data_IF_729894721343
#
_entry.id   IF_729894721343
#
_cell.length_a   1.000
_cell.length_b   1.000
_cell.length_c   1.000
_cell.angle_alpha   90.00
_cell.angle_beta   90.00
_cell.angle_gamma   90.00
#
_symmetry.space_group_name_H-M   'P 1'
#
loop_
_entity.id
_entity.type
_entity.pdbx_description
1 polymer ?
#
# COMPACT_ATOMS: atom_id res chain seq x y z
N UNK A 1 32.61 -52.26 -39.26
CA UNK A 1 33.06 -50.93 -38.66
C UNK A 1 32.39 -50.93 -37.12
N UNK A 2 31.97 -51.63 -36.25
CA UNK A 2 32.74 -51.51 -34.66
C UNK A 2 31.82 -50.23 -33.93
N UNK A 3 31.61 -50.97 -32.40
CA UNK A 3 30.91 -51.76 -31.39
C UNK A 3 30.46 -51.00 -30.58
N UNK A 4 29.96 -52.05 -29.42
CA UNK A 4 29.30 -51.48 -28.44
C UNK A 4 29.89 -50.57 -27.25
N UNK A 5 28.78 -50.61 -26.40
CA UNK A 5 29.43 -49.99 -24.82
C UNK A 5 29.69 -48.68 -24.55
N UNK A 6 29.38 -48.28 -22.83
CA UNK A 6 29.06 -48.24 -21.78
C UNK A 6 27.77 -47.44 -21.26
N UNK A 7 27.83 -47.82 -20.11
CA UNK A 7 26.86 -46.54 -19.13
C UNK A 7 27.43 -46.33 -17.67
N UNK A 8 27.83 -45.33 -17.49
CA UNK A 8 28.45 -44.55 -16.60
C UNK A 8 27.39 -43.83 -15.40
N UNK A 9 27.28 -44.52 -14.15
CA UNK A 9 26.23 -44.00 -12.96
C UNK A 9 27.20 -42.56 -12.31
N UNK A 10 26.01 -41.58 -12.39
CA UNK A 10 26.38 -40.55 -11.48
C UNK A 10 25.20 -40.56 -10.18
N UNK A 11 26.13 -40.84 -9.20
CA UNK A 11 26.05 -40.93 -7.56
C UNK A 11 26.56 -39.56 -7.13
N UNK A 12 25.47 -38.39 -6.98
CA UNK A 12 25.85 -37.27 -6.29
C UNK A 12 24.57 -37.34 -5.30
N UNK A 13 24.63 -37.68 -4.05
CA UNK A 13 24.20 -37.04 -3.26
C UNK A 13 23.87 -35.49 -3.00
N UNK A 14 23.12 -34.88 -3.39
CA UNK A 14 22.99 -33.32 -2.85
C UNK A 14 21.72 -33.15 -2.50
N UNK A 15 21.74 -32.35 -0.78
CA UNK A 15 20.97 -32.89 0.51
C UNK A 15 19.45 -31.68 -0.01
N UNK A 16 18.52 -32.34 0.53
CA UNK A 16 16.79 -31.87 0.35
C UNK A 16 16.78 -30.43 0.38
N UNK A 17 16.32 -30.77 -1.19
CA UNK A 17 15.91 -28.93 -1.53
C UNK A 17 14.82 -28.38 -0.31
N UNK A 18 15.23 -27.23 0.19
CA UNK A 18 14.45 -26.49 1.10
C UNK A 18 14.08 -25.45 0.43
N UNK A 19 12.60 -25.56 0.61
CA UNK A 19 11.41 -24.74 -0.20
C UNK A 19 11.56 -23.54 0.57
N UNK A 20 13.14 -22.52 -0.28
CA UNK A 20 12.99 -20.84 -0.02
C UNK A 20 11.73 -20.71 -0.52
N UNK A 21 10.97 -19.39 -0.54
CA UNK A 21 10.15 -18.31 -0.86
C UNK A 21 11.34 -17.61 -1.36
N UNK A 22 10.88 -16.71 -2.20
CA UNK A 22 11.44 -15.95 -3.00
C UNK A 22 11.38 -14.71 -3.02
N UNK A 23 12.69 -14.11 -2.19
CA UNK A 23 12.63 -13.23 -1.85
C UNK A 23 13.79 -12.65 -2.89
N UNK A 24 13.03 -11.61 -3.86
CA UNK A 24 14.37 -10.89 -4.33
C UNK A 24 15.18 -10.00 -4.10
N UNK A 25 16.05 -10.29 -4.40
CA UNK A 25 17.16 -9.11 -3.77
C UNK A 25 17.46 -8.40 -4.64
N UNK A 26 16.93 -7.22 -4.78
CA UNK A 26 16.76 -6.05 -5.52
C UNK A 26 18.54 -5.25 -5.30
N UNK A 27 19.42 -5.13 -6.05
CA UNK A 27 20.72 -4.09 -5.40
C UNK A 27 20.56 -2.87 -5.49
N UNK A 28 20.89 -3.21 -4.40
CA UNK A 28 21.69 -1.77 -3.27
C UNK A 28 22.07 -0.74 -4.08
N UNK A 29 21.17 0.16 -4.85
CA UNK A 29 21.37 1.57 -5.74
C UNK A 29 20.46 2.44 -5.89
N UNK A 30 20.04 3.25 -5.13
CA UNK A 30 19.33 4.43 -6.10
C UNK A 30 17.97 4.65 -6.01
N UNK A 31 17.28 3.27 -6.06
CA UNK A 31 15.63 2.97 -6.05
C UNK A 31 14.77 3.46 -4.84
N UNK A 32 13.93 4.74 -4.64
CA UNK A 32 13.10 4.94 -3.34
C UNK A 32 12.64 3.65 -3.19
N UNK A 33 12.26 3.50 -1.71
CA UNK A 33 11.30 2.41 -0.94
C UNK A 33 10.11 2.60 -1.35
N UNK A 34 10.13 0.87 -1.68
CA UNK A 34 8.42 0.84 -1.78
C UNK A 34 7.98 1.43 -0.69
N UNK A 35 6.76 1.38 -1.12
CA UNK A 35 5.50 2.02 0.38
C UNK A 35 4.16 1.81 -0.25
N UNK A 36 3.94 1.16 1.00
CA UNK A 36 1.95 0.51 1.03
C UNK A 36 1.23 1.10 1.51
N UNK A 37 0.20 1.72 0.82
CA UNK A 37 -1.01 2.48 1.39
C UNK A 37 -2.02 1.74 1.28
N UNK A 38 -2.65 1.51 2.96
CA UNK A 38 -3.83 0.99 3.03
C UNK A 38 -4.83 1.75 3.59
N UNK A 39 -6.57 1.63 3.51
CA UNK A 39 -7.55 2.58 3.98
C UNK A 39 -8.19 1.09 4.68
N UNK A 40 -8.80 1.49 5.76
CA UNK A 40 -9.42 0.84 6.22
C UNK A 40 -11.05 1.75 6.48
N UNK A 41 -12.32 1.10 6.31
CA UNK A 41 -13.46 1.66 6.73
C UNK A 41 -14.05 1.75 7.92
N UNK A 42 -13.69 2.55 8.74
CA UNK A 42 -14.08 2.85 10.71
C UNK A 42 -15.42 3.67 10.82
N UNK A 43 -16.12 4.29 9.36
CA UNK A 43 -17.32 4.86 10.05
C UNK A 43 -18.02 4.57 10.95
N UNK A 44 -18.07 5.44 12.35
CA UNK A 44 -18.90 5.22 12.95
C UNK A 44 -20.17 4.69 12.54
N UNK A 45 -21.08 5.07 11.44
CA UNK A 45 -22.40 4.63 11.01
C UNK A 45 -22.37 3.49 10.77
N UNK A 46 -20.96 2.67 10.28
CA UNK A 46 -21.10 1.28 9.54
C UNK A 46 -21.12 1.26 8.37
N UNK A 47 -21.74 2.33 7.44
CA UNK A 47 -22.06 2.36 6.20
C UNK A 47 -20.95 2.34 5.08
N UNK A 48 -21.59 1.75 3.78
CA UNK A 48 -20.08 1.66 2.82
C UNK A 48 -19.37 3.05 2.84
N UNK A 49 -18.33 2.59 2.69
CA UNK A 49 -17.29 3.94 2.05
C UNK A 49 -16.96 3.87 0.48
N UNK A 50 -17.11 4.63 -0.64
CA UNK A 50 -16.88 4.79 -1.88
C UNK A 50 -15.53 5.30 -1.57
N UNK A 51 -14.50 4.94 -1.85
CA UNK A 51 -12.67 5.81 -1.88
C UNK A 51 -12.56 5.50 -3.45
N UNK A 52 -11.93 7.03 -3.75
CA UNK A 52 -11.31 6.89 -5.58
C UNK A 52 -10.21 7.80 -4.85
N UNK A 53 -8.97 6.59 -5.43
CA UNK A 53 -7.00 7.20 -5.38
C UNK A 53 -6.71 7.51 -6.77
N UNK A 54 -5.88 8.62 -6.69
CA UNK A 54 -5.06 8.50 -7.75
C UNK A 54 -3.90 9.38 -7.39
N UNK A 55 -2.90 9.73 -8.53
CA UNK A 55 -1.99 10.49 -8.28
C UNK A 55 -1.97 11.36 -9.27
N UNK A 56 -0.96 12.43 -9.97
CA UNK A 56 -0.67 12.51 -11.09
C UNK A 56 -0.70 12.01 -11.87
N UNK A 57 0.45 10.60 -12.28
CA UNK A 57 0.33 9.71 -13.34
C UNK A 57 -0.11 8.36 -13.00
N UNK A 58 -1.04 8.42 -11.94
CA UNK A 58 -1.46 6.20 -11.99
C UNK A 58 -2.81 6.79 -11.27
N UNK A 59 -3.76 6.05 -12.00
CA UNK A 59 -4.65 6.01 -11.09
C UNK A 59 -5.67 4.54 -10.96
N UNK A 60 -5.89 4.61 -9.08
CA UNK A 60 -5.63 3.34 -8.44
C UNK A 60 -7.15 2.89 -8.81
N UNK A 61 -8.21 3.92 -8.94
CA UNK A 61 -9.47 3.96 -9.51
C UNK A 61 -10.57 3.80 -7.77
N UNK A 62 -11.64 3.01 -8.21
CA UNK A 62 -12.74 3.53 -7.19
C UNK A 62 -12.96 1.87 -6.40
N UNK A 63 -13.05 2.32 -5.56
CA UNK A 63 -13.51 0.93 -4.52
C UNK A 63 -14.42 1.29 -3.13
N UNK A 64 -15.43 0.15 -2.99
CA UNK A 64 -16.71 0.42 -2.17
C UNK A 64 -15.96 -0.75 -1.02
N UNK A 65 -15.77 -0.12 -0.06
CA UNK A 65 -15.58 -0.87 1.20
C UNK A 65 -16.89 -0.95 1.79
N UNK A 66 -17.23 -2.19 2.78
CA UNK A 66 -18.33 -2.20 3.68
C UNK A 66 -17.27 -2.11 5.07
N UNK A 67 -17.92 -1.69 6.34
CA UNK A 67 -17.42 -1.75 7.37
C UNK A 67 -16.15 -2.66 8.23
N UNK A 68 -15.21 -2.24 8.52
CA UNK A 68 -13.97 -2.81 8.80
C UNK A 68 -13.38 -3.57 7.30
N UNK A 69 -13.76 -3.07 6.29
CA UNK A 69 -12.78 -3.69 5.13
C UNK A 69 -12.02 -2.79 5.04
N UNK A 70 -11.18 -3.35 4.23
CA UNK A 70 -9.44 -2.31 3.77
C UNK A 70 -9.45 -2.81 2.48
N UNK A 71 -8.59 -1.52 1.99
CA UNK A 71 -8.09 -1.95 0.50
C UNK A 71 -6.69 -1.23 0.33
N UNK A 72 -5.89 -1.99 -0.03
CA UNK A 72 -4.47 -1.29 -0.55
C UNK A 72 -3.52 -1.39 -1.63
N UNK A 73 -2.94 -0.28 -1.84
CA UNK A 73 -2.07 -0.29 -3.15
C UNK A 73 -0.64 0.02 -2.56
N UNK A 74 0.23 -0.31 -3.47
CA UNK A 74 1.62 0.00 -3.37
C UNK A 74 2.23 1.01 -4.26
N UNK A 75 3.40 1.51 -4.24
CA UNK A 75 4.04 1.99 -5.62
C UNK A 75 5.67 2.28 -4.85
N UNK A 76 6.67 2.86 -5.90
CA UNK A 76 7.69 3.37 -5.34
C UNK A 76 7.41 5.46 -5.62
N UNK A 77 8.14 5.57 -4.75
CA UNK A 77 7.63 7.49 -4.74
C UNK A 77 8.53 7.80 -5.65
N UNK A 78 8.79 9.27 -6.39
CA UNK A 78 9.76 9.47 -7.43
C UNK A 78 11.03 9.80 -7.00
N UNK A 79 12.39 10.55 -7.09
CA UNK A 79 13.39 10.98 -6.97
C UNK A 79 13.24 12.12 -6.82
N UNK A 80 12.31 12.95 -7.48
CA UNK A 80 12.07 14.13 -7.64
C UNK A 80 11.66 15.24 -5.93
N UNK A 81 11.13 13.95 -5.13
CA UNK A 81 10.00 14.33 -4.02
C UNK A 81 8.86 14.68 -4.20
N UNK A 82 8.19 14.72 -5.37
CA UNK A 82 6.79 14.84 -5.66
C UNK A 82 5.72 14.33 -5.42
N UNK A 83 5.73 12.75 -5.18
CA UNK A 83 5.09 11.82 -4.90
C UNK A 83 3.93 11.93 -4.30
N UNK A 84 2.52 12.66 -4.72
CA UNK A 84 1.43 12.54 -4.22
C UNK A 84 0.14 12.00 -4.25
N UNK A 85 -0.34 11.26 -3.55
CA UNK A 85 -1.53 10.12 -4.01
C UNK A 85 -3.01 10.91 -3.23
N UNK A 86 -3.92 11.36 -3.62
CA UNK A 86 -5.66 12.44 -3.18
C UNK A 86 -6.78 11.18 -3.59
N UNK A 87 -6.91 11.26 -2.27
CA UNK A 87 -8.79 10.26 -2.16
C UNK A 87 -9.91 11.26 -2.59
N UNK A 88 -10.44 10.54 -2.96
CA UNK A 88 -12.08 10.83 -2.73
C UNK A 88 -12.91 9.52 -1.78
N UNK A 89 -13.38 10.58 -1.01
CA UNK A 89 -13.92 9.73 0.17
C UNK A 89 -15.97 9.93 0.45
N UNK A 90 -16.74 8.98 0.23
CA UNK A 90 -18.27 9.46 0.11
C UNK A 90 -18.99 8.43 0.90
N UNK A 91 -19.55 8.18 1.73
CA UNK A 91 -20.57 7.58 2.00
C UNK A 91 -21.86 8.31 2.62
N UNK A 92 -23.00 7.34 2.64
CA UNK A 92 -24.30 7.86 2.72
C UNK A 92 -24.81 8.94 3.76
N UNK A 93 -24.48 9.19 4.69
CA UNK A 93 -24.86 10.41 5.84
C UNK A 93 -23.54 11.48 6.01
N UNK A 94 -22.52 11.59 4.77
CA UNK A 94 -21.64 11.96 5.60
C UNK A 94 -21.94 13.82 4.47
N UNK A 95 -22.51 14.15 4.33
CA UNK A 95 -22.90 15.13 3.68
C UNK A 95 -22.27 15.67 2.00
N UNK A 96 -21.53 15.06 1.47
CA UNK A 96 -20.98 14.71 0.37
C UNK A 96 -19.48 14.57 -0.02
N UNK A 97 -19.14 14.80 -0.77
CA UNK A 97 -17.47 14.39 -0.59
C UNK A 97 -16.47 14.89 -0.17
N UNK A 98 -15.72 14.18 0.54
CA UNK A 98 -14.91 14.26 1.11
C UNK A 98 -12.97 14.32 0.67
N UNK A 99 -12.16 15.45 0.79
CA UNK A 99 -10.74 15.26 0.12
C UNK A 99 -10.03 14.86 1.15
N UNK A 100 -8.93 14.20 0.71
CA UNK A 100 -8.15 13.73 1.19
C UNK A 100 -6.66 13.48 0.70
N UNK A 101 -5.21 14.02 1.19
CA UNK A 101 -3.89 13.47 0.92
C UNK A 101 -3.37 12.20 1.55
N UNK A 102 -3.62 10.77 0.68
CA UNK A 102 -3.59 9.83 1.68
C UNK A 102 -2.13 9.78 1.60
N UNK A 103 -1.36 9.45 0.65
CA UNK A 103 -0.27 10.39 0.75
C UNK A 103 0.39 11.26 0.66
N UNK A 104 1.50 11.88 0.89
CA UNK A 104 2.20 13.04 0.72
C UNK A 104 3.99 12.58 0.97
N UNK A 105 4.82 12.76 0.19
CA UNK A 105 6.34 11.78 0.06
C UNK A 105 6.59 13.10 1.16
N UNK A 106 6.38 14.08 1.39
CA UNK A 106 6.97 14.63 2.38
C UNK A 106 6.79 14.77 3.58
N UNK A 107 5.06 14.58 4.00
CA UNK A 107 4.86 13.98 5.32
C UNK A 107 5.12 12.23 5.36
N UNK A 108 5.14 11.69 4.54
CA UNK A 108 5.15 10.33 5.22
C UNK A 108 6.08 9.89 4.59
N UNK A 109 7.08 9.99 3.53
CA UNK A 109 8.22 9.41 3.60
C UNK A 109 9.27 8.65 4.72
N UNK A 110 9.41 9.65 5.62
CA UNK A 110 10.77 9.46 6.62
C UNK A 110 9.57 8.65 7.67
N UNK A 111 8.27 8.31 7.58
CA UNK A 111 7.37 8.29 8.77
C UNK A 111 7.19 6.44 8.80
N UNK A 112 6.29 6.69 7.56
CA UNK A 112 5.63 5.31 7.23
C UNK A 112 6.16 4.63 6.27
N UNK A 113 6.34 3.26 6.07
CA UNK A 113 7.18 2.39 4.97
C UNK A 113 5.29 1.77 4.54
N UNK A 114 4.75 1.28 5.41
CA UNK A 114 3.56 0.77 5.64
C UNK A 114 2.36 1.73 6.15
N UNK A 115 1.75 2.31 5.08
CA UNK A 115 0.77 4.05 5.51
C UNK A 115 -0.34 3.34 6.08
N UNK A 116 -0.68 3.20 7.18
CA UNK A 116 -1.96 2.49 7.21
C UNK A 116 -2.96 3.49 7.75
N UNK A 117 -4.36 3.53 7.41
CA UNK A 117 -4.94 4.60 7.25
C UNK A 117 -6.49 4.29 8.04
N UNK A 118 -7.36 4.90 8.89
CA UNK A 118 -8.54 4.36 9.35
C UNK A 118 -10.01 5.62 8.82
N UNK A 119 -10.34 5.39 8.17
CA UNK A 119 -11.19 6.71 7.75
C UNK A 119 -12.50 6.56 8.61
N UNK A 120 -12.69 7.74 9.03
CA UNK A 120 -13.80 8.26 10.31
C UNK A 120 -14.63 9.07 9.75
N UNK A 121 -16.11 9.51 10.25
CA UNK A 121 -16.76 10.51 9.84
C UNK A 121 -15.71 12.25 10.14
N UNK A 122 -15.51 12.31 10.94
CA UNK A 122 -14.38 13.61 11.47
C UNK A 122 -13.19 13.55 10.66
N UNK A 123 -12.61 12.65 10.75
CA UNK A 123 -11.05 12.92 10.00
C UNK A 123 -10.62 11.35 9.47
N UNK A 124 -9.96 11.16 8.27
CA UNK A 124 -8.73 9.99 8.32
C UNK A 124 -7.34 9.98 9.74
N UNK A 125 -7.22 9.05 9.89
CA UNK A 125 -6.15 8.74 10.85
C UNK A 125 -5.18 7.79 10.11
N UNK A 126 -3.98 8.22 10.30
CA UNK A 126 -2.97 7.30 10.65
C UNK A 126 -2.46 6.48 11.68
N UNK A 127 -2.02 5.30 11.40
CA UNK A 127 -1.46 4.35 12.65
C UNK A 127 -0.41 4.91 12.69
N UNK A 128 0.24 5.28 13.87
CA UNK A 128 1.58 5.62 14.77
C UNK A 128 2.16 4.31 15.08
N UNK A 129 3.37 4.52 14.31
CA UNK A 129 3.99 2.99 15.39
C UNK A 129 5.08 3.20 16.64
N UNK A 130 5.03 4.34 17.05
CA UNK A 130 5.49 4.66 18.30
C UNK A 130 4.17 4.58 19.36
N UNK A 131 2.85 5.06 19.24
CA UNK A 131 1.62 5.03 20.39
C UNK A 131 1.54 3.39 19.98
N UNK A 132 1.51 2.99 19.06
CA UNK A 132 0.67 1.96 18.79
C UNK A 132 -1.16 2.13 18.54
N UNK A 133 -1.21 3.39 18.11
CA UNK A 133 -2.49 3.95 17.60
C UNK A 133 -2.76 4.95 16.54
N UNK A 134 -4.10 4.58 16.34
CA UNK A 134 -4.49 5.72 15.01
C UNK A 134 -4.78 6.90 15.49
N UNK A 135 -3.81 7.29 16.23
CA UNK A 135 -4.15 8.77 16.81
C UNK A 135 -2.82 10.32 15.55
N UNK A 136 -2.77 9.35 14.63
CA UNK A 136 -2.37 10.96 14.22
C UNK A 136 -3.54 11.16 13.03
N UNK A 137 -4.18 12.21 13.39
CA UNK A 137 -5.48 12.70 12.69
C UNK A 137 -5.35 13.95 11.83
N UNK A 138 -5.76 13.95 10.74
CA UNK A 138 -6.12 15.21 9.77
C UNK A 138 -7.33 15.45 9.61
N UNK A 139 -7.32 16.97 9.48
CA UNK A 139 -8.73 17.36 8.78
C UNK A 139 -8.71 16.88 7.30
N UNK A 140 -10.42 17.03 6.68
CA UNK A 140 -10.42 16.90 5.54
C UNK A 140 -9.96 18.11 5.17
N UNK A 141 -9.38 18.04 3.56
CA UNK A 141 -9.17 18.97 2.84
C UNK A 141 -10.19 20.28 2.54
N UNK A 142 -10.09 21.11 2.41
CA UNK A 142 -11.15 21.97 1.82
C UNK A 142 -10.94 21.67 0.48
N UNK A 143 -12.27 21.83 -0.32
CA UNK A 143 -12.14 21.69 -1.74
C UNK A 143 -11.82 22.64 -2.57
N UNK A 144 -10.88 22.52 -3.60
CA UNK A 144 -9.92 23.29 -4.06
C UNK A 144 -11.44 23.91 -5.15
N UNK A 145 -12.33 25.02 -4.37
CA UNK A 145 -12.98 25.86 -5.76
C UNK A 145 -12.09 25.86 -6.54
#
# INVERSE_FOLDING_TARGET
MLTRVAVAIALSLVAAVAKAEDGEVEPAGFLPKKTTVTITNRLESQVELTVHCKSKDDDIGVKVLSYNQEFGFHFRANIFFTTRFYGSFEWPDGGGIHWFDIYKQNRDYSVCKDCQWIVKSLSPCRFNDVTKAYDVCYEWNKSKV
#
